data_IF_900473261615
#
_entry.id   IF_900473261615
#
_cell.length_a   1.000
_cell.length_b   1.000
_cell.length_c   1.000
_cell.angle_alpha   90.00
_cell.angle_beta   90.00
_cell.angle_gamma   90.00
#
_symmetry.space_group_name_H-M   'P 1'
#
loop_
_entity.id
_entity.type
_entity.pdbx_description
1 polymer ?
#
# COMPACT_ATOMS: atom_id res chain seq x y z
N UNK A 1 13.80 -5.87 -4.22
CA UNK A 1 14.48 -5.53 -2.73
C UNK A 1 13.30 -6.49 -2.33
N UNK A 2 12.64 -6.72 -0.63
CA UNK A 2 11.68 -8.48 -0.42
C UNK A 2 11.32 -6.83 0.15
N UNK A 3 9.41 -7.07 0.07
CA UNK A 3 8.42 -6.90 0.46
C UNK A 3 8.29 -7.86 0.83
N UNK A 4 8.13 -8.37 2.46
CA UNK A 4 7.79 -9.71 3.12
C UNK A 4 6.05 -9.51 3.81
N UNK A 5 5.79 -10.27 2.90
CA UNK A 5 3.63 -10.76 2.87
C UNK A 5 3.57 -11.53 4.04
N UNK A 6 3.19 -11.07 5.56
CA UNK A 6 2.50 -12.04 5.93
C UNK A 6 1.45 -12.06 6.32
N UNK A 7 0.67 -13.09 5.78
CA UNK A 7 -1.07 -13.49 6.67
C UNK A 7 -1.39 -13.57 7.61
N UNK A 8 -2.25 -12.60 8.55
CA UNK A 8 -2.55 -12.28 9.77
C UNK A 8 -4.10 -13.04 9.67
N UNK A 9 -4.42 -13.69 10.26
CA UNK A 9 -5.59 -14.80 10.36
C UNK A 9 -6.39 -13.76 11.76
N UNK A 10 -7.52 -12.89 10.79
CA UNK A 10 -7.95 -12.28 11.51
C UNK A 10 -9.84 -12.86 12.30
N UNK A 11 -10.28 -12.31 13.30
CA UNK A 11 -11.26 -13.11 13.71
C UNK A 11 -12.35 -13.11 12.01
N UNK A 12 -13.06 -14.72 12.96
CA UNK A 12 -14.32 -14.78 11.67
C UNK A 12 -13.84 -14.52 10.12
N UNK A 13 -12.49 -15.96 10.54
CA UNK A 13 -12.30 -16.33 8.89
C UNK A 13 -11.56 -14.94 7.21
N UNK A 14 -11.91 -13.83 7.94
CA UNK A 14 -10.61 -12.82 7.51
C UNK A 14 -9.58 -12.70 7.38
N UNK A 15 -8.94 -12.71 6.01
CA UNK A 15 -7.68 -12.87 6.10
C UNK A 15 -7.19 -11.09 5.67
N UNK A 16 -6.43 -10.97 6.48
CA UNK A 16 -5.59 -9.60 6.50
C UNK A 16 -3.99 -9.83 6.29
N UNK A 17 -3.33 -9.06 5.69
CA UNK A 17 -1.77 -9.41 5.05
C UNK A 17 -1.21 -7.93 5.51
N UNK A 18 0.19 -7.98 6.37
CA UNK A 18 0.73 -7.23 6.17
C UNK A 18 2.24 -7.51 5.44
N UNK A 19 2.43 -6.20 4.57
CA UNK A 19 3.52 -5.83 4.00
C UNK A 19 4.65 -4.95 4.72
N UNK A 20 5.27 -5.69 5.15
CA UNK A 20 6.63 -5.34 5.79
C UNK A 20 7.47 -5.42 4.47
N UNK A 21 7.67 -3.74 4.57
CA UNK A 21 8.58 -3.24 3.42
C UNK A 21 10.42 -2.65 4.73
N UNK A 22 11.02 -2.65 3.54
CA UNK A 22 12.77 -2.20 3.92
C UNK A 22 13.30 -0.17 3.86
N UNK A 23 11.96 0.45 3.11
CA UNK A 23 11.84 1.54 3.25
C UNK A 23 10.59 1.87 3.64
N UNK A 24 10.33 3.38 4.74
CA UNK A 24 8.67 3.66 4.88
C UNK A 24 8.26 4.19 3.54
N UNK A 25 6.75 4.18 3.29
CA UNK A 25 5.92 4.79 2.87
C UNK A 25 5.93 6.12 2.97
N UNK A 26 5.84 7.16 2.04
CA UNK A 26 6.22 8.75 1.97
C UNK A 26 4.94 8.91 1.46
N UNK A 27 4.93 10.47 2.10
CA UNK A 27 3.76 10.93 0.59
C UNK A 27 3.91 11.53 -0.88
N UNK A 28 4.82 11.59 -0.91
CA UNK A 28 5.25 11.92 -2.54
C UNK A 28 5.21 10.73 -3.20
N UNK A 29 5.00 9.83 -2.68
CA UNK A 29 5.24 8.28 -3.24
C UNK A 29 3.92 7.94 -3.74
N UNK A 30 2.60 8.76 -3.39
CA UNK A 30 1.32 8.65 -3.22
C UNK A 30 0.83 8.41 -5.20
N UNK A 31 1.40 9.54 -5.76
CA UNK A 31 1.01 9.75 -7.03
C UNK A 31 1.54 8.72 -7.79
N UNK A 32 2.36 7.51 -7.38
CA UNK A 32 2.66 6.37 -7.98
C UNK A 32 1.47 5.39 -7.97
N UNK A 33 1.05 5.17 -6.55
CA UNK A 33 -0.53 4.44 -6.40
C UNK A 33 -1.37 4.74 -7.73
N UNK A 34 -1.30 6.69 -7.59
CA UNK A 34 -2.81 6.89 -7.59
C UNK A 34 -2.62 6.55 -9.53
N UNK A 35 -1.12 6.74 -10.35
CA UNK A 35 -1.08 6.62 -11.36
C UNK A 35 -0.97 4.80 -11.83
N UNK A 36 -1.35 4.19 -10.81
CA UNK A 36 -1.48 2.94 -10.57
C UNK A 36 -3.09 2.16 -10.77
N UNK A 37 -3.72 3.16 -10.42
CA UNK A 37 -5.32 3.25 -10.52
C UNK A 37 -5.83 3.21 -9.50
N UNK A 38 -4.93 3.36 -8.12
CA UNK A 38 -5.74 3.59 -6.89
C UNK A 38 -5.86 4.73 -6.46
N UNK A 39 -7.39 4.66 -6.07
CA UNK A 39 -7.93 5.93 -5.00
C UNK A 39 -7.15 5.73 -3.83
N UNK A 40 -6.79 7.76 -3.18
CA UNK A 40 -6.19 7.96 -2.09
C UNK A 40 -7.24 8.92 -1.39
N UNK A 41 -8.13 9.08 -0.55
CA UNK A 41 -8.95 10.19 -0.12
C UNK A 41 -8.12 11.06 0.53
N UNK A 42 -8.30 12.69 0.04
CA UNK A 42 -7.50 13.27 1.11
C UNK A 42 -7.25 13.61 2.14
N UNK A 43 -8.53 13.10 3.23
CA UNK A 43 -8.96 13.33 4.45
C UNK A 43 -7.39 12.15 5.34
N UNK A 44 -7.44 11.15 4.45
CA UNK A 44 -6.46 10.09 5.25
C UNK A 44 -5.21 10.96 4.71
N UNK A 45 -4.48 11.30 3.65
CA UNK A 45 -3.70 12.01 3.59
C UNK A 45 -2.96 13.47 4.75
N UNK A 46 -4.66 14.06 4.50
CA UNK A 46 -4.15 15.12 5.83
C UNK A 46 -3.69 15.25 7.23
N UNK A 47 -4.45 13.38 7.74
CA UNK A 47 -4.28 12.63 9.09
C UNK A 47 -3.08 12.06 8.83
N UNK A 48 -2.44 12.13 8.24
CA UNK A 48 -0.95 11.40 7.97
C UNK A 48 -0.94 9.73 7.94
N UNK A 49 -2.29 9.23 7.59
CA UNK A 49 -2.43 8.15 6.97
C UNK A 49 -2.08 7.77 5.69
N UNK A 50 -1.47 6.52 5.04
CA UNK A 50 -1.35 5.90 4.07
C UNK A 50 -2.56 5.16 3.97
N UNK A 51 -3.39 5.46 3.22
CA UNK A 51 -4.61 4.38 2.81
C UNK A 51 -4.96 5.01 0.97
N UNK A 52 -4.91 3.57 0.47
CA UNK A 52 -4.98 3.47 -0.86
C UNK A 52 -6.40 2.63 -1.25
N UNK A 53 -7.22 2.48 -2.32
CA UNK A 53 -8.12 1.31 -2.51
C UNK A 53 -8.25 1.34 -3.36
N UNK A 54 -7.77 0.35 -4.20
CA UNK A 54 -8.36 -0.34 -5.45
C UNK A 54 -9.41 -1.28 -5.20
N UNK A 55 -10.03 -1.72 -6.84
CA UNK A 55 -11.36 -2.08 -6.62
C UNK A 55 -11.50 -3.42 -5.46
N UNK A 56 -10.65 -4.24 -5.80
CA UNK A 56 -10.27 -5.49 -4.43
C UNK A 56 -9.28 -5.20 -3.61
N UNK A 57 -8.35 -4.14 -3.29
CA UNK A 57 -7.33 -3.94 -2.30
C UNK A 57 -7.34 -3.27 -2.16
N UNK A 58 -7.45 -2.70 -0.18
CA UNK A 58 -7.06 -1.92 0.62
C UNK A 58 -6.36 -1.50 0.82
N UNK A 59 -5.45 -1.10 1.33
CA UNK A 59 -3.68 -1.22 2.08
C UNK A 59 -3.89 0.26 2.66
N UNK A 60 -3.50 0.50 3.88
CA UNK A 60 -3.50 1.30 5.21
C UNK A 60 -2.57 0.90 5.97
N UNK A 61 -1.91 2.61 6.64
CA UNK A 61 -0.39 2.36 7.15
C UNK A 61 -0.26 3.91 7.68
N UNK A 62 0.66 4.21 8.89
CA UNK A 62 0.75 5.49 8.84
C UNK A 62 2.39 5.73 7.98
N UNK A 63 2.47 6.97 7.88
CA UNK A 63 2.95 7.57 6.51
C UNK A 63 4.90 7.61 7.89
N UNK A 64 5.91 7.39 7.13
CA UNK A 64 6.89 6.64 7.77
C UNK A 64 7.14 5.51 8.33
N UNK A 65 6.27 4.50 8.58
CA UNK A 65 6.40 3.21 8.66
C UNK A 65 6.73 2.29 7.68
N UNK A 66 7.35 1.37 8.11
CA UNK A 66 7.36 -0.07 7.07
C UNK A 66 6.46 -0.75 7.10
N UNK A 67 5.27 -0.82 7.69
CA UNK A 67 4.40 -2.37 7.93
C UNK A 67 2.78 -1.85 7.38
N UNK A 68 2.74 -2.06 5.97
CA UNK A 68 1.47 -1.77 5.72
C UNK A 68 0.25 -2.82 6.13
N UNK A 69 -0.99 -2.73 6.35
CA UNK A 69 -1.89 -3.51 6.33
C UNK A 69 -2.78 -3.68 5.25
N UNK A 70 -2.77 -4.94 4.79
CA UNK A 70 -3.68 -5.22 3.01
C UNK A 70 -4.51 -5.96 3.48
N UNK A 71 -5.68 -5.37 2.76
CA UNK A 71 -7.40 -6.23 3.33
C UNK A 71 -7.53 -6.32 1.41
N UNK A 72 -7.57 -7.58 1.25
CA UNK A 72 -7.96 -8.26 -0.05
C UNK A 72 -9.58 -8.76 -0.02
N UNK A 73 -9.96 -7.93 -0.78
CA UNK A 73 -11.43 -9.34 -1.15
C UNK A 73 -11.29 -9.88 -2.67
N UNK A 74 -12.82 -10.53 -2.59
CA UNK A 74 -13.04 -11.45 -3.78
C UNK A 74 -12.02 -12.60 -4.00
N UNK A 75 -12.02 -13.71 -5.22
CA UNK A 75 -11.87 -14.69 -5.91
C UNK A 75 -10.26 -14.30 -6.01
N UNK A 76 -10.12 -13.45 -6.88
CA UNK A 76 -8.61 -13.14 -7.16
C UNK A 76 -7.56 -12.70 -6.41
N UNK A 77 -7.40 -12.88 -5.58
CA UNK A 77 -7.21 -12.05 -4.26
C UNK A 77 -5.46 -12.07 -4.40
N UNK A 78 -4.77 -13.29 -4.55
CA UNK A 78 -3.03 -13.53 -4.82
C UNK A 78 -3.19 -12.69 -5.63
N UNK A 79 -3.70 -12.77 -7.18
CA UNK A 79 -2.70 -11.77 -8.09
C UNK A 79 -3.18 -10.44 -7.98
N UNK A 80 -4.00 -9.88 -7.00
CA UNK A 80 -4.17 -8.64 -7.02
C UNK A 80 -3.34 -8.06 -5.96
N UNK A 81 -2.86 -8.96 -5.04
CA UNK A 81 -1.81 -8.86 -3.98
C UNK A 81 -0.36 -8.67 -4.25
N UNK A 82 -0.39 -9.55 -5.47
CA UNK A 82 1.29 -9.76 -6.17
C UNK A 82 1.15 -8.57 -7.18
N UNK A 83 0.26 -8.06 -7.92
CA UNK A 83 -0.07 -6.83 -8.32
C UNK A 83 0.05 -5.32 -7.77
N UNK A 84 -0.67 -5.51 -6.67
CA UNK A 84 -0.14 -4.51 -5.40
C UNK A 84 1.49 -4.04 -5.25
N UNK A 85 2.20 -5.21 -4.53
CA UNK A 85 3.01 -5.88 -4.22
C UNK A 85 4.24 -5.29 -5.02
N UNK A 86 4.20 -5.35 -6.64
CA UNK A 86 4.86 -4.47 -7.43
C UNK A 86 4.64 -2.80 -7.28
N UNK A 87 3.35 -2.51 -7.30
CA UNK A 87 3.18 -1.08 -7.46
C UNK A 87 4.02 -0.56 -6.28
N UNK A 88 4.01 -0.92 -4.63
CA UNK A 88 4.44 -0.58 -3.86
C UNK A 88 6.07 -1.26 -3.61
N UNK A 89 6.67 -1.56 -4.55
CA UNK A 89 8.26 -1.70 -4.59
C UNK A 89 8.78 -0.93 -5.25
N UNK A 90 7.87 -0.16 -6.33
CA UNK A 90 7.91 0.88 -7.16
C UNK A 90 7.76 2.62 -6.29
N UNK A 91 6.90 2.10 -5.63
CA UNK A 91 6.41 3.79 -5.08
C UNK A 91 7.63 3.77 -3.72
N UNK A 92 8.02 2.85 -3.17
CA UNK A 92 8.94 2.75 -2.15
C UNK A 92 10.41 2.81 -2.94
N UNK A 93 10.61 2.21 -3.55
CA UNK A 93 12.27 2.71 -4.39
C UNK A 93 12.23 4.09 -4.78
N UNK A 94 11.07 4.60 -5.46
CA UNK A 94 11.39 6.23 -5.70
C UNK A 94 12.09 7.01 -4.62
N UNK A 95 13.15 7.50 -4.68
CA UNK A 95 13.42 8.97 -4.72
C UNK A 95 13.13 10.00 -4.51
N UNK A 96 12.95 10.98 -3.80
CA UNK A 96 12.41 12.40 -4.20
C UNK A 96 12.85 12.78 -5.11
N UNK A 97 11.77 12.98 -6.47
CA UNK A 97 12.09 13.94 -7.90
C UNK A 97 12.11 14.85 -7.20
N UNK A 98 13.52 15.60 -7.95
CA UNK A 98 13.31 16.97 -7.91
C UNK A 98 12.45 17.74 -8.40
N UNK A 99 11.52 17.32 -8.85
CA UNK A 99 10.80 18.43 -9.73
C UNK A 99 9.17 18.52 -8.28
N UNK A 100 9.57 19.78 -7.54
CA UNK A 100 8.56 20.51 -7.60
C UNK A 100 8.97 21.79 -6.56
N UNK A 101 9.67 22.70 -7.34
CA UNK A 101 9.75 24.23 -7.19
C UNK A 101 8.34 24.63 -7.14
#
# INVERSE_FOLDING_TARGET
MAINRRLVRSCCGRKNFFFETEKPIRKFQLPILERAGYTAPKNFYVAGIFYVRGHDVIATSSYGTTRISVHCHGADCENKLNEFEKVLEEAINTDKHPDSK
#
